data_IF_753918596187
#
_entry.id   IF_753918596187
#
_cell.length_a   1.000
_cell.length_b   1.000
_cell.length_c   1.000
_cell.angle_alpha   90.00
_cell.angle_beta   90.00
_cell.angle_gamma   90.00
#
_symmetry.space_group_name_H-M   'P 1'
#
loop_
_entity.id
_entity.type
_entity.pdbx_description
1 polymer ?
#
# COMPACT_ATOMS: atom_id res chain seq x y z
N UNK A 1 49.63 -2.91 -16.19
CA UNK A 1 50.39 -2.48 -14.76
C UNK A 1 49.47 -2.93 -14.20
N UNK A 2 49.37 -4.39 -13.73
CA UNK A 2 49.74 -5.26 -12.78
C UNK A 2 49.05 -5.42 -11.54
N UNK A 3 48.18 -6.63 -11.56
CA UNK A 3 47.92 -6.72 -10.08
C UNK A 3 49.09 -7.35 -9.10
N UNK A 4 48.54 -7.28 -7.76
CA UNK A 4 49.15 -8.26 -7.08
C UNK A 4 47.77 -8.84 -5.87
N UNK A 5 47.75 -9.50 -5.71
CA UNK A 5 46.57 -10.73 -4.45
C UNK A 5 47.80 -11.35 -3.78
N UNK A 6 47.70 -10.81 -2.34
CA UNK A 6 47.91 -11.73 -1.03
C UNK A 6 47.36 -12.46 -0.35
N UNK A 7 46.89 -13.63 0.21
CA UNK A 7 46.39 -13.78 1.33
C UNK A 7 47.55 -14.98 2.49
N UNK A 8 47.78 -14.24 3.32
CA UNK A 8 48.52 -14.47 4.50
C UNK A 8 47.67 -15.76 5.29
N UNK A 9 48.24 -16.61 5.20
CA UNK A 9 47.76 -17.88 6.09
C UNK A 9 48.61 -18.25 7.31
N UNK A 10 48.34 -17.90 8.34
CA UNK A 10 49.69 -18.85 9.57
C UNK A 10 48.72 -19.16 10.23
N UNK A 11 49.02 -20.60 10.58
CA UNK A 11 48.51 -21.69 11.45
C UNK A 11 49.44 -21.78 12.58
N UNK A 12 49.78 -22.01 14.21
CA UNK A 12 50.85 -22.56 14.65
C UNK A 12 50.19 -23.20 16.42
N UNK A 13 50.34 -24.60 16.17
CA UNK A 13 50.29 -25.96 17.49
C UNK A 13 51.67 -25.53 17.97
N UNK A 14 51.00 -25.75 19.30
CA UNK A 14 52.77 -25.94 20.48
C UNK A 14 51.67 -26.80 21.65
N UNK A 15 52.06 -27.92 21.81
CA UNK A 15 51.78 -28.96 22.85
C UNK A 15 53.13 -28.05 23.88
N UNK A 16 53.12 -28.20 25.01
CA UNK A 16 52.68 -28.59 26.27
C UNK A 16 54.02 -29.49 27.33
N UNK A 17 53.16 -28.89 28.67
CA UNK A 17 53.94 -29.71 29.88
C UNK A 17 53.04 -28.99 30.89
N UNK A 18 53.25 -30.50 31.69
CA UNK A 18 52.48 -31.33 32.64
C UNK A 18 52.76 -30.39 34.44
N UNK A 19 52.05 -30.03 35.26
CA UNK A 19 52.08 -30.64 36.41
C UNK A 19 50.71 -31.58 36.83
N UNK A 20 50.54 -32.95 36.91
CA UNK A 20 49.84 -33.95 37.46
C UNK A 20 50.26 -34.09 39.33
N UNK A 21 48.82 -33.58 40.05
CA UNK A 21 49.10 -33.82 41.61
C UNK A 21 48.23 -33.20 42.49
N UNK A 22 46.79 -33.27 41.88
CA UNK A 22 45.46 -32.06 42.58
C UNK A 22 44.35 -32.83 42.14
N UNK A 23 43.67 -34.52 41.69
CA UNK A 23 42.87 -35.01 41.62
C UNK A 23 42.35 -36.29 42.60
N UNK A 24 42.90 -36.05 43.93
CA UNK A 24 42.34 -36.98 44.67
C UNK A 24 40.78 -36.62 45.91
N UNK A 25 40.86 -35.44 45.99
CA UNK A 25 39.74 -34.75 46.60
C UNK A 25 38.39 -34.16 45.56
N UNK A 26 38.38 -34.89 44.65
CA UNK A 26 37.01 -34.81 43.77
C UNK A 26 35.93 -36.02 43.80
N UNK A 27 36.08 -36.48 44.66
CA UNK A 27 34.48 -37.54 44.86
C UNK A 27 33.71 -37.68 45.90
N UNK A 28 33.74 -36.04 47.10
CA UNK A 28 33.19 -36.17 48.15
C UNK A 28 32.13 -34.57 48.61
N UNK A 29 31.92 -34.32 47.31
CA UNK A 29 30.91 -33.31 47.34
C UNK A 29 30.10 -32.86 46.22
N UNK A 30 30.02 -33.80 45.66
CA UNK A 30 29.09 -33.38 43.84
C UNK A 30 27.40 -34.32 44.63
N UNK A 31 26.96 -33.68 45.11
CA UNK A 31 25.22 -33.72 45.41
C UNK A 31 24.90 -32.83 46.33
N UNK A 32 25.24 -31.57 45.66
CA UNK A 32 23.80 -30.00 45.67
C UNK A 32 24.79 -28.89 44.97
N UNK A 33 24.09 -28.74 44.11
CA UNK A 33 24.94 -27.60 43.15
C UNK A 33 24.24 -27.75 41.82
N UNK A 34 22.78 -26.47 41.74
CA UNK A 34 22.57 -26.33 40.60
C UNK A 34 22.89 -25.76 39.32
N UNK A 35 23.00 -26.41 38.77
CA UNK A 35 23.42 -25.94 37.07
C UNK A 35 23.12 -24.50 36.43
N UNK A 36 23.56 -23.16 36.72
CA UNK A 36 23.17 -22.08 36.40
C UNK A 36 23.57 -22.04 34.49
N UNK A 37 22.66 -22.37 33.68
CA UNK A 37 23.06 -22.16 32.18
C UNK A 37 23.08 -20.48 31.94
N UNK A 38 24.33 -20.23 31.34
CA UNK A 38 24.64 -18.43 30.84
C UNK A 38 22.98 -17.77 30.18
N UNK A 39 22.79 -16.85 30.56
CA UNK A 39 21.67 -15.87 30.06
C UNK A 39 21.62 -15.74 28.69
N UNK A 40 20.52 -16.10 27.62
CA UNK A 40 20.49 -16.05 26.64
C UNK A 40 21.01 -14.54 25.91
N UNK A 41 21.63 -14.22 25.10
CA UNK A 41 21.75 -12.80 24.29
C UNK A 41 20.65 -12.12 24.59
N UNK A 42 20.50 -10.81 24.65
CA UNK A 42 19.69 -10.22 24.57
C UNK A 42 18.76 -10.12 23.25
N UNK A 43 17.37 -9.96 23.29
CA UNK A 43 16.54 -10.10 22.08
C UNK A 43 17.18 -8.83 21.16
N UNK A 44 17.22 -8.50 20.02
CA UNK A 44 16.74 -7.47 19.11
C UNK A 44 15.35 -6.37 19.69
N UNK A 45 15.74 -5.48 20.28
CA UNK A 45 13.98 -4.94 19.90
C UNK A 45 13.72 -4.32 19.32
N UNK A 46 12.77 -4.93 18.44
CA UNK A 46 12.28 -4.89 17.23
C UNK A 46 11.06 -3.18 17.62
N UNK A 47 11.53 -2.48 16.58
CA UNK A 47 10.78 -0.86 16.76
C UNK A 47 9.20 -1.21 17.25
N UNK A 48 8.52 -0.45 18.06
CA UNK A 48 7.23 -0.95 18.57
C UNK A 48 6.48 -0.67 17.01
N UNK A 49 5.48 -1.45 17.21
CA UNK A 49 4.51 -1.48 15.90
C UNK A 49 4.06 -0.25 15.41
N UNK A 50 3.66 0.62 14.05
CA UNK A 50 3.54 1.75 14.24
C UNK A 50 1.92 1.68 14.74
N UNK A 51 1.43 2.91 14.90
CA UNK A 51 0.10 3.11 15.28
C UNK A 51 -0.90 2.70 14.24
N UNK A 52 -1.51 1.98 14.49
CA UNK A 52 -2.81 1.52 13.44
C UNK A 52 -3.67 2.71 13.63
N UNK A 53 -3.76 3.11 12.31
CA UNK A 53 -4.02 4.12 11.79
C UNK A 53 -5.83 4.33 12.71
N UNK A 54 -6.26 4.74 13.19
CA UNK A 54 -7.56 4.93 13.82
C UNK A 54 -8.31 5.04 12.86
N UNK A 55 -10.01 4.46 12.89
CA UNK A 55 -10.43 4.88 11.91
C UNK A 55 -10.95 5.72 11.85
N UNK A 56 -10.98 6.84 10.79
CA UNK A 56 -11.37 8.12 10.61
C UNK A 56 -12.52 7.97 11.15
N UNK A 57 -13.00 9.22 12.48
CA UNK A 57 -14.58 9.66 13.07
C UNK A 57 -15.22 9.77 11.76
N UNK A 58 -14.92 10.14 10.26
CA UNK A 58 -16.00 10.15 9.57
C UNK A 58 -16.44 8.99 8.24
N UNK A 59 -16.24 7.96 8.55
CA UNK A 59 -16.32 7.02 8.22
C UNK A 59 -15.26 6.70 6.83
N UNK A 60 -14.72 7.58 6.35
CA UNK A 60 -13.61 7.87 5.29
C UNK A 60 -12.58 6.87 5.31
N UNK A 61 -11.87 6.05 3.83
CA UNK A 61 -11.49 5.63 3.88
C UNK A 61 -9.67 5.73 3.46
N UNK A 62 -8.67 4.88 3.04
CA UNK A 62 -7.18 5.54 2.85
C UNK A 62 -6.73 6.53 2.33
N UNK A 63 -7.62 6.94 1.22
CA UNK A 63 -7.80 7.82 -0.02
C UNK A 63 -9.15 9.10 0.68
N UNK A 64 -9.34 9.38 1.50
CA UNK A 64 -10.00 9.90 2.54
C UNK A 64 -11.30 10.11 1.44
N UNK A 65 -12.32 9.37 0.97
CA UNK A 65 -13.32 9.20 0.32
C UNK A 65 -14.32 7.95 1.11
N UNK A 66 -15.05 8.63 1.59
CA UNK A 66 -16.52 8.59 2.40
C UNK A 66 -17.39 7.46 1.58
N UNK A 67 -18.29 6.68 2.59
CA UNK A 67 -18.89 5.94 1.58
C UNK A 67 -20.39 5.95 0.74
N UNK A 68 -20.56 7.45 1.05
CA UNK A 68 -21.74 7.97 0.70
C UNK A 68 -21.41 9.26 -0.44
N UNK A 69 -19.85 9.15 -0.40
CA UNK A 69 -19.29 9.86 -2.24
C UNK A 69 -19.41 8.82 -3.33
N UNK A 70 -19.95 9.78 -4.36
CA UNK A 70 -20.34 9.22 -5.46
C UNK A 70 -18.97 9.90 -6.73
N UNK A 71 -18.30 9.05 -7.37
CA UNK A 71 -17.76 9.76 -8.33
C UNK A 71 -18.98 9.73 -9.66
N UNK A 72 -18.33 10.94 -10.10
CA UNK A 72 -19.55 11.38 -11.50
C UNK A 72 -18.58 11.92 -12.40
N UNK A 73 -19.26 11.76 -13.63
CA UNK A 73 -19.10 12.29 -14.94
C UNK A 73 -20.10 12.92 -16.00
N UNK A 74 -19.47 13.72 -17.12
CA UNK A 74 -21.38 13.68 -17.91
C UNK A 74 -21.05 12.51 -18.92
N UNK A 75 -20.37 12.07 -19.04
CA UNK A 75 -20.67 10.64 -20.23
C UNK A 75 -19.61 9.54 -19.22
N UNK A 76 -19.99 8.16 -19.57
CA UNK A 76 -19.73 6.86 -19.29
C UNK A 76 -18.00 6.54 -20.13
N UNK A 77 -17.47 5.66 -19.62
CA UNK A 77 -16.03 5.72 -20.10
C UNK A 77 -16.34 5.13 -21.37
N UNK A 78 -17.00 4.66 -21.59
CA UNK A 78 -17.39 3.87 -22.93
C UNK A 78 -16.17 3.70 -24.07
N UNK A 79 -16.20 4.10 -24.95
CA UNK A 79 -14.78 3.89 -25.80
C UNK A 79 -13.68 4.73 -25.35
N UNK A 80 -14.00 5.34 -24.94
CA UNK A 80 -12.47 7.00 -24.31
C UNK A 80 -11.50 6.32 -23.37
N UNK A 81 -10.63 6.24 -23.84
CA UNK A 81 -9.51 5.71 -23.03
C UNK A 81 -9.70 6.12 -21.56
N UNK A 82 -9.67 7.38 -21.59
CA UNK A 82 -10.14 7.71 -20.04
C UNK A 82 -11.08 8.97 -19.95
N UNK A 83 -11.85 8.90 -18.83
CA UNK A 83 -12.24 9.85 -18.60
C UNK A 83 -12.18 10.73 -17.44
N UNK A 84 -12.04 12.07 -16.96
CA UNK A 84 -12.33 12.72 -15.83
C UNK A 84 -13.43 12.63 -14.98
N UNK A 85 -13.34 12.46 -14.01
CA UNK A 85 -14.48 12.19 -12.71
C UNK A 85 -14.23 12.80 -11.79
N UNK A 86 -15.39 13.56 -10.97
CA UNK A 86 -15.63 14.51 -10.15
C UNK A 86 -16.50 13.56 -8.85
N UNK A 87 -15.46 13.74 -7.57
CA UNK A 87 -16.42 13.69 -6.39
C UNK A 87 -17.50 14.43 -5.73
N UNK A 88 -18.53 13.47 -5.25
CA UNK A 88 -20.36 14.27 -5.15
C UNK A 88 -20.87 13.42 -4.39
N UNK A 89 -21.63 14.09 -3.73
CA UNK A 89 -22.92 13.76 -2.71
C UNK A 89 -23.88 13.65 -3.46
N UNK A 90 -24.72 12.28 -3.76
CA UNK A 90 -25.90 12.48 -4.18
C UNK A 90 -26.77 13.10 -3.49
N UNK A 91 -27.82 14.08 -4.61
CA UNK A 91 -28.66 15.05 -3.78
C UNK A 91 -30.07 14.26 -4.19
N UNK A 92 -30.61 13.83 -5.76
CA UNK A 92 -32.06 13.40 -5.45
C UNK A 92 -31.03 11.84 -6.61
N UNK A 93 -31.66 10.57 -6.37
CA UNK A 93 -31.58 9.38 -6.29
C UNK A 93 -32.34 9.21 -7.97
N UNK A 94 -31.93 8.40 -9.00
CA UNK A 94 -32.47 8.12 -9.85
C UNK A 94 -33.66 7.46 -9.75
N UNK A 95 -34.55 7.87 -10.70
CA UNK A 95 -35.96 7.65 -10.87
C UNK A 95 -36.60 7.35 -12.29
N UNK A 96 -37.50 6.80 -12.08
CA UNK A 96 -38.39 7.10 -13.59
C UNK A 96 -38.55 8.47 -14.27
N UNK A 97 -38.84 9.25 -13.03
CA UNK A 97 -39.65 10.51 -13.14
C UNK A 97 -38.12 11.76 -13.32
N UNK A 98 -37.21 11.22 -13.14
CA UNK A 98 -35.75 12.04 -13.68
C UNK A 98 -35.07 11.09 -14.78
N UNK A 99 -35.73 10.15 -15.60
CA UNK A 99 -35.36 9.22 -16.74
C UNK A 99 -34.04 8.85 -16.27
N UNK A 100 -34.04 8.33 -15.35
CA UNK A 100 -33.05 7.66 -14.75
C UNK A 100 -31.16 8.72 -14.42
N UNK A 101 -31.54 9.33 -14.42
CA UNK A 101 -30.60 10.62 -14.02
C UNK A 101 -30.64 10.50 -12.35
N UNK A 102 -29.75 10.62 -12.04
CA UNK A 102 -29.72 11.48 -10.57
C UNK A 102 -28.87 12.66 -10.09
N UNK A 103 -29.33 13.11 -9.46
CA UNK A 103 -29.01 14.85 -9.25
C UNK A 103 -27.90 14.92 -7.95
N UNK A 104 -26.53 15.58 -8.62
CA UNK A 104 -25.45 15.61 -7.25
C UNK A 104 -25.01 16.51 -7.17
N UNK A 105 -24.35 16.83 -5.73
CA UNK A 105 -23.91 18.18 -5.89
C UNK A 105 -22.18 17.91 -5.37
N UNK A 106 -21.58 18.61 -6.30
CA UNK A 106 -20.58 18.52 -6.20
C UNK A 106 -19.10 18.82 -5.19
N UNK A 107 -18.61 18.39 -4.51
CA UNK A 107 -17.86 18.40 -3.23
C UNK A 107 -16.85 19.24 -3.84
N UNK A 108 -16.00 19.65 -4.97
CA UNK A 108 -15.19 20.27 -5.23
C UNK A 108 -15.49 21.99 -5.44
N UNK A 109 -17.05 21.98 -6.02
CA UNK A 109 -17.09 23.61 -6.76
C UNK A 109 -18.37 24.03 -5.67
N UNK A 110 -19.55 23.16 -5.04
CA UNK A 110 -20.41 23.40 -4.65
C UNK A 110 -21.92 23.14 -6.02
N UNK A 111 -21.07 22.63 -7.45
CA UNK A 111 -22.31 23.01 -8.88
C UNK A 111 -22.97 21.72 -8.13
N UNK A 112 -24.47 21.72 -9.01
CA UNK A 112 -25.14 20.34 -8.64
C UNK A 112 -25.42 20.16 -10.19
N UNK A 113 -25.60 18.35 -10.53
CA UNK A 113 -25.23 17.82 -11.94
C UNK A 113 -25.91 17.20 -11.82
N UNK A 114 -26.86 16.92 -13.23
CA UNK A 114 -27.21 15.73 -13.07
C UNK A 114 -26.76 14.85 -14.26
N UNK A 115 -26.87 13.67 -13.92
CA UNK A 115 -26.43 12.21 -14.96
C UNK A 115 -26.60 11.05 -14.53
N UNK A 116 -26.30 10.06 -15.31
CA UNK A 116 -26.79 8.94 -15.77
C UNK A 116 -25.34 8.24 -14.92
N UNK A 117 -24.05 8.82 -15.49
CA UNK A 117 -22.77 8.30 -15.43
C UNK A 117 -22.48 8.70 -13.44
N UNK A 118 -22.89 8.04 -12.98
CA UNK A 118 -22.27 7.72 -11.38
C UNK A 118 -21.84 6.43 -10.82
N UNK A 119 -20.88 6.38 -9.78
CA UNK A 119 -20.14 4.94 -9.13
C UNK A 119 -20.14 5.18 -8.01
N UNK A 120 -19.80 4.29 -7.07
CA UNK A 120 -19.37 4.00 -5.99
C UNK A 120 -17.90 3.39 -6.31
N UNK A 121 -17.01 3.31 -5.28
CA UNK A 121 -16.02 3.05 -5.16
C UNK A 121 -15.25 2.26 -3.72
N UNK A 122 -14.26 1.64 -3.73
CA UNK A 122 -13.43 1.33 -2.95
C UNK A 122 -12.42 1.31 -3.33
N UNK A 123 -10.82 0.92 -2.13
CA UNK A 123 -9.57 1.06 -2.50
C UNK A 123 -9.81 -0.46 -3.49
N UNK A 124 -8.53 -0.87 -4.03
CA UNK A 124 -8.67 -1.94 -5.01
C UNK A 124 -7.84 -2.63 -3.94
N UNK A 125 -8.44 -4.54 -3.90
CA UNK A 125 -7.78 -5.45 -3.51
C UNK A 125 -6.46 -6.25 -3.96
N UNK A 126 -5.63 -6.80 -4.31
CA UNK A 126 -4.50 -7.32 -5.08
C UNK A 126 -5.17 -7.68 -5.92
N UNK A 127 -6.51 -9.13 -5.50
CA UNK A 127 -7.25 -9.65 -5.83
C UNK A 127 -8.40 -8.79 -7.52
N UNK A 128 -8.67 -7.49 -7.20
CA UNK A 128 -9.56 -6.81 -7.78
C UNK A 128 -8.17 -6.22 -9.22
N UNK A 129 -6.86 -5.84 -8.73
CA UNK A 129 -6.21 -5.94 -10.45
C UNK A 129 -5.89 -6.90 -11.11
N UNK A 130 -6.97 -6.61 -12.63
CA UNK A 130 -6.79 -7.47 -13.64
C UNK A 130 -6.80 -7.03 -14.65
N UNK A 131 -6.00 -7.32 -15.64
CA UNK A 131 -6.92 -6.81 -17.28
C UNK A 131 -7.82 -6.45 -17.55
N UNK A 132 -8.44 -5.02 -17.61
CA UNK A 132 -9.77 -4.90 -18.30
C UNK A 132 -10.57 -4.21 -16.86
N UNK A 133 -9.96 -4.27 -15.81
CA UNK A 133 -10.43 -3.25 -14.69
C UNK A 133 -10.58 -2.18 -15.02
N UNK A 134 -12.30 -1.95 -15.02
CA UNK A 134 -12.25 0.14 -14.52
C UNK A 134 -11.99 0.48 -13.46
N UNK A 135 -11.32 0.93 -13.41
CA UNK A 135 -10.43 1.47 -12.38
C UNK A 135 -10.53 3.22 -12.11
N UNK A 136 -10.37 3.70 -11.08
CA UNK A 136 -10.29 5.40 -10.73
C UNK A 136 -9.41 5.54 -9.78
N UNK A 137 -8.32 6.90 -10.42
CA UNK A 137 -7.25 6.83 -10.09
C UNK A 137 -7.26 8.53 -9.56
N UNK A 138 -6.17 9.00 -8.68
CA UNK A 138 -5.89 9.91 -8.24
C UNK A 138 -4.86 11.13 -8.75
N UNK A 139 -4.95 11.83 -9.83
CA UNK A 139 -4.11 12.28 -10.70
C UNK A 139 -2.99 13.34 -9.97
N UNK A 140 -3.84 14.12 -8.93
CA UNK A 140 -2.82 14.94 -8.07
C UNK A 140 -1.46 14.52 -7.70
N UNK A 141 -1.17 13.36 -7.28
CA UNK A 141 0.41 13.65 -7.19
C UNK A 141 0.84 12.25 -7.92
N UNK A 142 1.50 12.78 -8.83
CA UNK A 142 2.28 12.10 -9.79
C UNK A 142 3.94 12.47 -9.75
N UNK A 143 4.89 11.23 -9.61
CA UNK A 143 6.38 11.28 -9.28
C UNK A 143 6.94 10.35 -10.43
N UNK A 144 7.89 10.75 -10.94
CA UNK A 144 8.29 9.80 -11.87
C UNK A 144 7.36 9.08 -13.01
N UNK A 145 6.55 9.70 -13.54
CA UNK A 145 5.35 9.66 -14.59
C UNK A 145 4.23 8.54 -13.72
N UNK A 146 4.47 8.00 -12.41
CA UNK A 146 3.64 7.16 -11.29
C UNK A 146 2.58 8.20 -10.96
N UNK A 147 0.96 8.32 -10.85
CA UNK A 147 0.02 8.33 -10.08
C UNK A 147 0.15 7.59 -8.57
N UNK A 148 0.09 8.36 -7.52
CA UNK A 148 0.47 7.67 -6.41
C UNK A 148 -0.57 8.41 -5.76
N UNK A 149 -1.80 7.15 -4.47
CA UNK A 149 -2.59 8.09 -3.64
C UNK A 149 -2.50 9.16 -3.03
N UNK A 150 -3.52 9.95 -3.18
CA UNK A 150 -3.71 11.45 -2.00
C UNK A 150 -2.94 11.15 -0.86
N UNK A 151 -2.18 12.30 -0.48
CA UNK A 151 -0.93 12.38 0.34
C UNK A 151 -2.18 13.26 1.94
N UNK A 152 -2.85 13.89 1.47
CA UNK A 152 -4.10 15.05 2.07
C UNK A 152 -5.61 14.75 1.62
N UNK A 153 -6.17 14.51 2.52
CA UNK A 153 -7.26 15.03 2.76
C UNK A 153 -7.99 15.82 1.18
N UNK A 154 -7.73 17.44 1.75
CA UNK A 154 -7.58 18.50 0.81
C UNK A 154 -7.37 18.05 -0.47
N UNK A 155 -6.57 17.29 -0.57
CA UNK A 155 -6.01 17.13 -2.17
C UNK A 155 -6.89 16.05 -3.13
N UNK A 156 -7.42 15.10 -1.54
CA UNK A 156 -8.12 13.79 -2.06
C UNK A 156 -9.76 14.40 -2.55
N UNK A 157 -10.19 15.32 -2.13
CA UNK A 157 -11.46 15.97 -1.87
C UNK A 157 -11.96 17.02 -2.91
N UNK A 158 -10.32 18.06 -3.37
CA UNK A 158 -10.47 18.97 -4.15
C UNK A 158 -9.76 18.80 -5.65
N UNK A 159 -8.93 17.64 -5.14
CA UNK A 159 -7.99 17.34 -6.54
C UNK A 159 -8.90 16.42 -7.65
N UNK A 160 -8.15 16.23 -9.14
CA UNK A 160 -8.74 15.86 -9.61
C UNK A 160 -8.64 14.02 -9.81
N UNK A 161 -9.93 13.47 -10.31
CA UNK A 161 -9.85 11.78 -10.30
C UNK A 161 -9.96 11.36 -11.96
N UNK A 162 -9.82 10.53 -12.24
CA UNK A 162 -10.04 10.00 -13.83
C UNK A 162 -9.94 8.76 -12.98
N UNK A 163 -10.94 7.90 -14.12
CA UNK A 163 -11.14 6.72 -14.58
C UNK A 163 -10.76 5.91 -16.45
N UNK A 164 -10.50 5.09 -15.96
CA UNK A 164 -9.60 4.29 -16.98
C UNK A 164 -9.51 2.78 -16.92
N UNK A 165 -8.98 2.04 -17.56
CA UNK A 165 -8.86 0.32 -18.10
C UNK A 165 -7.53 0.14 -17.40
N UNK A 166 -7.69 -0.92 -16.85
CA UNK A 166 -5.97 -1.61 -16.83
C UNK A 166 -5.75 -2.21 -17.61
N UNK A 167 -4.57 -2.17 -18.60
CA UNK A 167 -4.18 -2.46 -20.08
C UNK A 167 -2.65 -3.38 -19.61
N UNK A 168 -2.32 -3.32 -18.88
CA UNK A 168 -0.90 -3.82 -18.18
C UNK A 168 -0.72 -4.04 -16.89
N UNK A 169 -0.47 -5.28 -16.61
CA UNK A 169 0.12 -5.73 -15.03
C UNK A 169 1.79 -6.35 -14.92
N UNK A 170 2.64 -6.32 -16.31
CA UNK A 170 4.00 -7.30 -16.51
C UNK A 170 4.62 -5.75 -15.17
N UNK A 171 4.32 -4.72 -15.29
CA UNK A 171 5.83 -4.04 -14.29
C UNK A 171 5.13 -3.74 -12.88
N UNK A 172 3.96 -5.02 -12.66
CA UNK A 172 3.66 -4.49 -11.07
C UNK A 172 4.61 -4.71 -10.02
N UNK A 173 5.74 -5.76 -10.45
CA UNK A 173 6.70 -5.51 -9.75
C UNK A 173 7.38 -4.52 -9.46
N UNK A 174 7.71 -3.87 -10.50
CA UNK A 174 7.89 -1.93 -10.11
C UNK A 174 7.26 -1.35 -9.61
N UNK A 175 6.08 -1.36 -8.77
CA UNK A 175 5.33 -1.05 -8.34
C UNK A 175 4.13 0.03 -8.81
N UNK A 176 4.17 -0.50 -9.95
CA UNK A 176 3.09 0.30 -11.24
C UNK A 176 2.20 -0.72 -11.78
N UNK A 177 1.14 -0.46 -12.06
CA UNK A 177 0.29 -0.58 -13.40
C UNK A 177 0.08 0.17 -14.84
N UNK A 178 -0.32 -0.11 -15.75
CA UNK A 178 -0.14 0.77 -17.00
C UNK A 178 -1.93 0.67 -17.10
N UNK A 179 -2.22 1.47 -17.15
CA UNK A 179 -3.93 1.80 -17.65
C UNK A 179 -3.57 2.82 -19.02
N UNK A 180 -5.28 2.56 -19.67
CA UNK A 180 -6.10 2.71 -21.04
C UNK A 180 -5.15 4.41 -21.22
N UNK A 181 -3.91 5.02 -22.46
CA UNK A 181 -3.33 6.47 -22.35
C UNK A 181 -2.36 6.34 -21.82
N UNK A 182 -1.92 5.29 -21.90
CA UNK A 182 -0.80 4.95 -21.48
C UNK A 182 -0.06 5.49 -19.91
N UNK A 183 -0.47 5.66 -19.35
CA UNK A 183 -0.47 6.53 -17.93
C UNK A 183 -0.51 4.91 -16.62
N UNK A 184 0.43 5.21 -15.86
CA UNK A 184 0.72 4.93 -14.51
C UNK A 184 0.38 5.04 -13.25
N UNK A 185 -0.09 4.25 -12.56
CA UNK A 185 -0.83 4.03 -11.50
C UNK A 185 -0.02 3.35 -10.55
N UNK A 186 0.43 3.37 -9.25
CA UNK A 186 0.99 2.91 -7.59
C UNK A 186 -0.70 2.07 -7.76
N UNK A 187 -0.19 1.11 -7.31
CA UNK A 187 -1.80 -0.32 -7.07
C UNK A 187 -2.29 0.56 -5.53
N UNK A 188 -1.88 1.26 -4.74
CA UNK A 188 -2.03 2.08 -3.69
C UNK A 188 -2.91 3.12 -4.11
N UNK A 189 -3.30 3.66 -5.39
CA UNK A 189 -3.83 4.70 -5.57
C UNK A 189 -4.99 3.77 -6.09
N UNK A 190 -5.51 2.66 -6.50
CA UNK A 190 -6.28 2.66 -7.50
C UNK A 190 -7.45 2.27 -6.76
N UNK A 191 -8.73 2.39 -7.04
CA UNK A 191 -9.83 1.97 -6.52
C UNK A 191 -10.74 1.80 -8.16
N UNK A 192 -11.52 0.57 -7.29
CA UNK A 192 -12.61 -0.48 -8.31
C UNK A 192 -14.26 0.48 -7.55
N UNK A 193 -15.16 -0.02 -8.87
CA UNK A 193 -16.03 0.38 -8.77
C UNK A 193 -17.03 -0.83 -8.06
N UNK A 194 -17.84 -0.29 -7.37
CA UNK A 194 -18.76 -1.44 -6.29
C UNK A 194 -19.58 -1.92 -7.90
N UNK A 195 -20.21 -3.10 -7.44
CA UNK A 195 -21.30 -3.73 -7.92
C UNK A 195 -22.61 -3.12 -7.72
#
# INVERSE_FOLDING_TARGET
MKQVVIPVILVLLCVGIARADLWNEAQKLVIDGSSLSPPPPPEPVEPPPAPAREPSASGEDDHYIQRDDFFISEQPLGTHEWIYVHLSKMVTPPSSRTKGEGEFFKVTDGNRYWTRSFWKSHIANAGELRLGAVVIIFEGASRDGVYHAPDAKDNARSGNWFMAKVTDLSDLYKGYVTVSGGYKASPKNIRVLVR
#
